data_IF_515062748194
#
_entry.id   IF_515062748194
#
_cell.length_a   1.000
_cell.length_b   1.000
_cell.length_c   1.000
_cell.angle_alpha   90.00
_cell.angle_beta   90.00
_cell.angle_gamma   90.00
#
_symmetry.space_group_name_H-M   'P 1'
#
loop_
_entity.id
_entity.type
_entity.pdbx_description
1 polymer ?
#
# COMPACT_ATOMS: atom_id res chain seq x y z
N UNK A 1 -42.06 -19.85 -40.14
CA UNK A 1 -41.63 -19.44 -41.38
C UNK A 1 -40.63 -18.91 -40.39
N UNK A 2 -39.19 -18.11 -40.76
CA UNK A 2 -37.88 -17.64 -40.31
C UNK A 2 -37.48 -17.28 -41.68
N UNK A 3 -37.09 -15.96 -40.86
CA UNK A 3 -36.63 -14.54 -42.24
C UNK A 3 -35.12 -14.76 -42.16
N UNK A 4 -34.49 -15.27 -43.24
CA UNK A 4 -32.61 -15.33 -43.51
C UNK A 4 -31.55 -14.50 -43.27
N UNK A 5 -32.04 -13.06 -43.11
CA UNK A 5 -30.83 -12.08 -43.17
C UNK A 5 -31.38 -11.30 -42.48
N UNK A 6 -30.17 -10.93 -41.39
CA UNK A 6 -30.18 -9.80 -40.44
C UNK A 6 -28.63 -10.18 -39.67
N UNK A 7 -27.58 -9.85 -40.50
CA UNK A 7 -26.12 -10.14 -39.66
C UNK A 7 -25.98 -8.84 -38.39
N UNK A 8 -26.11 -8.86 -37.81
CA UNK A 8 -25.66 -7.34 -36.78
C UNK A 8 -24.43 -8.07 -36.27
N UNK A 9 -23.46 -7.32 -37.07
CA UNK A 9 -22.14 -7.47 -36.78
C UNK A 9 -21.87 -6.98 -35.15
N UNK A 10 -21.68 -8.09 -33.98
CA UNK A 10 -21.59 -7.82 -32.45
C UNK A 10 -19.87 -7.17 -32.97
N UNK A 11 -19.97 -5.90 -32.38
CA UNK A 11 -18.38 -5.21 -32.27
C UNK A 11 -18.30 -5.29 -30.85
N UNK A 12 -17.68 -6.55 -30.57
CA UNK A 12 -17.04 -7.30 -29.26
C UNK A 12 -16.14 -6.44 -28.87
N UNK A 13 -15.80 -5.28 -28.75
CA UNK A 13 -14.67 -4.61 -28.04
C UNK A 13 -14.42 -5.42 -26.85
N UNK A 14 -13.28 -5.92 -26.91
CA UNK A 14 -12.53 -6.47 -25.36
C UNK A 14 -12.17 -5.65 -25.30
N UNK A 15 -12.27 -4.86 -24.37
CA UNK A 15 -12.11 -3.88 -23.05
C UNK A 15 -11.80 -4.55 -22.18
N UNK A 16 -10.34 -4.90 -21.55
CA UNK A 16 -9.56 -5.47 -20.57
C UNK A 16 -9.91 -5.02 -19.30
N UNK A 17 -10.16 -5.82 -18.47
CA UNK A 17 -11.29 -6.23 -17.61
C UNK A 17 -11.17 -4.76 -16.40
N UNK A 18 -11.78 -3.92 -16.61
CA UNK A 18 -11.87 -2.67 -16.04
C UNK A 18 -13.58 -2.56 -15.35
N UNK A 19 -14.22 -3.60 -14.90
CA UNK A 19 -15.50 -3.41 -14.84
C UNK A 19 -15.56 -2.75 -13.31
N UNK A 20 -15.85 -1.61 -13.19
CA UNK A 20 -16.42 -1.30 -12.16
C UNK A 20 -17.47 -1.95 -11.09
N UNK A 21 -17.20 -2.69 -10.09
CA UNK A 21 -18.20 -3.92 -9.50
C UNK A 21 -19.44 -2.83 -8.96
N UNK A 22 -20.32 -3.19 -9.68
CA UNK A 22 -21.83 -2.00 -9.78
C UNK A 22 -22.89 -2.95 -8.42
N UNK A 23 -23.26 -2.08 -7.10
CA UNK A 23 -24.28 -3.19 -6.51
C UNK A 23 -25.72 -2.84 -7.58
N UNK A 24 -26.72 -3.91 -6.94
CA UNK A 24 -27.87 -4.62 -7.80
C UNK A 24 -28.57 -4.12 -7.21
N UNK A 25 -30.06 -3.34 -7.33
CA UNK A 25 -31.09 -3.67 -6.41
C UNK A 25 -31.66 -5.12 -6.48
N UNK A 26 -33.11 -5.15 -6.10
CA UNK A 26 -33.91 -6.35 -6.46
C UNK A 26 -33.85 -6.48 -7.48
N UNK A 27 -34.71 -5.17 -8.54
CA UNK A 27 -35.07 -5.70 -9.72
C UNK A 27 -33.75 -5.70 -10.92
N UNK A 28 -32.79 -5.94 -10.76
CA UNK A 28 -31.18 -6.39 -11.56
C UNK A 28 -30.87 -5.16 -12.01
N UNK A 29 -31.40 -4.07 -11.43
CA UNK A 29 -30.58 -2.61 -11.87
C UNK A 29 -29.07 -2.15 -11.31
N UNK A 30 -28.10 -1.79 -12.01
CA UNK A 30 -26.94 -1.30 -11.69
C UNK A 30 -26.91 -0.02 -11.06
N UNK A 31 -26.28 0.30 -9.84
CA UNK A 31 -25.89 1.56 -9.42
C UNK A 31 -24.86 1.72 -8.92
N UNK A 32 -24.29 2.68 -8.41
CA UNK A 32 -23.02 2.94 -8.53
C UNK A 32 -22.81 4.05 -7.33
N UNK A 33 -22.34 3.89 -6.24
CA UNK A 33 -22.30 4.86 -4.94
C UNK A 33 -20.91 5.45 -5.28
N UNK A 34 -20.86 6.62 -4.16
CA UNK A 34 -19.58 7.71 -4.22
C UNK A 34 -18.57 6.79 -4.10
N UNK A 35 -18.24 6.02 -2.92
CA UNK A 35 -17.49 4.99 -3.15
C UNK A 35 -16.94 4.20 -4.00
N UNK A 36 -17.58 3.68 -5.25
CA UNK A 36 -17.20 3.15 -6.15
C UNK A 36 -16.68 3.82 -7.28
N UNK A 37 -16.82 5.25 -7.54
CA UNK A 37 -16.50 5.99 -7.68
C UNK A 37 -15.30 6.74 -7.61
N UNK A 38 -14.84 7.43 -6.31
CA UNK A 38 -13.69 6.96 -5.73
C UNK A 38 -12.49 6.21 -5.97
N UNK A 39 -13.42 4.83 -5.38
CA UNK A 39 -12.14 3.61 -5.80
C UNK A 39 -11.23 3.93 -7.73
N UNK A 40 -12.40 4.04 -8.19
CA UNK A 40 -12.42 4.09 -10.05
C UNK A 40 -11.43 5.02 -10.31
N UNK A 41 -11.76 6.48 -9.74
CA UNK A 41 -10.38 7.52 -9.84
C UNK A 41 -9.33 7.38 -9.22
N UNK A 42 -9.16 6.72 -7.81
CA UNK A 42 -8.22 6.78 -6.73
C UNK A 42 -7.78 5.50 -7.69
N UNK A 43 -8.27 4.61 -8.41
CA UNK A 43 -7.56 3.07 -8.09
C UNK A 43 -7.05 2.71 -7.24
N UNK A 44 -7.17 1.50 -7.13
CA UNK A 44 -6.42 0.80 -6.32
C UNK A 44 -4.93 0.96 -5.87
N UNK A 45 -4.83 2.50 -4.96
CA UNK A 45 -3.92 3.19 -4.25
C UNK A 45 -3.41 2.41 -3.06
N UNK A 46 -3.72 0.95 -2.49
CA UNK A 46 -3.53 0.24 -1.78
C UNK A 46 -2.41 -1.01 -2.72
N UNK A 47 -2.74 -1.00 -4.15
CA UNK A 47 -2.09 -2.32 -4.16
C UNK A 47 -0.36 -2.27 -4.18
N UNK A 48 -0.54 -1.28 -4.08
CA UNK A 48 1.44 -1.37 -4.50
C UNK A 48 2.39 -0.58 -3.21
N UNK A 49 1.63 0.07 -2.25
CA UNK A 49 1.79 1.02 -0.97
C UNK A 49 2.95 -0.20 -0.07
N UNK A 50 4.08 0.24 0.26
CA UNK A 50 4.73 -0.31 1.20
C UNK A 50 4.33 0.17 2.62
N UNK A 51 4.73 -1.09 3.79
CA UNK A 51 4.64 -0.86 4.95
C UNK A 51 6.10 -1.27 5.33
N UNK A 52 6.47 0.05 5.69
CA UNK A 52 7.96 -0.04 6.44
C UNK A 52 8.30 -0.09 8.16
N UNK A 53 8.87 -0.91 8.42
CA UNK A 53 9.56 -0.75 9.80
C UNK A 53 10.92 -0.08 10.09
N UNK A 54 10.82 1.19 10.26
CA UNK A 54 11.85 1.90 11.01
C UNK A 54 12.54 1.94 12.32
N UNK A 55 13.97 1.27 12.79
CA UNK A 55 14.59 1.33 13.99
C UNK A 55 16.06 1.47 13.70
N UNK A 56 16.52 2.84 15.07
CA UNK A 56 17.35 3.32 14.99
C UNK A 56 17.88 3.33 16.65
N UNK A 57 19.44 3.34 16.46
CA UNK A 57 19.91 3.14 17.61
C UNK A 57 21.21 4.40 17.75
N UNK A 58 21.72 5.02 18.65
CA UNK A 58 22.42 6.14 18.67
C UNK A 58 24.18 5.67 18.49
N UNK A 59 24.55 4.61 19.12
CA UNK A 59 26.01 3.94 19.05
C UNK A 59 25.47 2.57 18.65
N UNK A 60 26.69 2.09 17.78
CA UNK A 60 26.81 0.74 17.60
C UNK A 60 26.96 -0.55 18.92
N UNK A 61 27.27 0.33 20.06
CA UNK A 61 27.33 -0.61 21.14
C UNK A 61 26.15 -1.08 21.67
N UNK A 62 24.80 -0.59 21.25
CA UNK A 62 23.56 -0.67 21.11
C UNK A 62 22.79 -1.54 20.17
N UNK A 63 23.38 -2.61 19.42
CA UNK A 63 23.20 -3.43 18.62
C UNK A 63 22.10 -4.64 19.00
N UNK A 64 21.97 -4.77 20.31
CA UNK A 64 21.22 -5.54 20.97
C UNK A 64 19.84 -5.15 20.90
N UNK A 65 19.77 -3.54 21.80
CA UNK A 65 18.53 -3.13 21.45
C UNK A 65 18.07 -2.93 20.08
N UNK A 66 18.45 -2.83 18.62
CA UNK A 66 18.45 -2.70 17.76
C UNK A 66 17.40 -3.84 17.50
N UNK A 67 18.21 -5.15 17.59
CA UNK A 67 17.44 -6.41 17.42
C UNK A 67 16.24 -6.14 18.00
N UNK A 68 16.13 -6.01 19.35
CA UNK A 68 14.95 -5.87 20.19
C UNK A 68 13.94 -5.42 19.70
N UNK A 69 14.23 -3.74 19.04
CA UNK A 69 13.12 -3.04 18.34
C UNK A 69 12.76 -3.86 16.83
N UNK A 70 13.62 -4.39 15.93
CA UNK A 70 12.73 -4.77 15.09
C UNK A 70 12.51 -5.82 15.69
N UNK A 71 12.48 -6.88 16.23
CA UNK A 71 11.45 -8.20 16.76
C UNK A 71 10.55 -7.40 16.94
N UNK A 72 10.61 -6.84 17.95
CA UNK A 72 8.99 -6.13 18.66
C UNK A 72 8.22 -5.21 17.74
N UNK A 73 8.56 -4.30 16.47
CA UNK A 73 8.05 -4.14 15.54
C UNK A 73 7.57 -5.70 14.71
N UNK A 74 8.49 -6.76 14.64
CA UNK A 74 7.70 -7.47 13.64
C UNK A 74 6.63 -8.41 14.12
N UNK A 75 7.02 -8.55 15.62
CA UNK A 75 6.08 -9.00 16.75
C UNK A 75 4.29 -7.92 16.63
N UNK A 76 4.61 -7.01 16.78
CA UNK A 76 3.63 -5.45 16.80
C UNK A 76 2.75 -5.90 15.58
N UNK A 77 3.52 -6.26 14.18
CA UNK A 77 2.81 -5.78 12.69
C UNK A 77 1.74 -7.61 12.73
N UNK A 78 2.44 -8.71 13.06
CA UNK A 78 1.94 -10.35 13.11
C UNK A 78 0.71 -10.09 13.59
N UNK A 79 0.96 -9.55 14.90
CA UNK A 79 -0.14 -9.34 15.68
C UNK A 79 -1.50 -8.79 15.30
N UNK A 80 -1.48 -7.31 14.18
CA UNK A 80 -2.11 -6.51 13.48
C UNK A 80 -2.50 -7.25 12.64
N UNK A 81 -2.13 -8.06 11.99
CA UNK A 81 -2.28 -8.45 10.34
C UNK A 81 -1.37 -7.80 9.53
N UNK A 82 -0.21 -6.79 9.71
CA UNK A 82 -0.33 -5.95 8.55
C UNK A 82 1.14 -6.99 8.38
N UNK A 83 1.54 -7.34 7.05
CA UNK A 83 2.68 -7.58 6.12
C UNK A 83 4.08 -6.38 6.12
N UNK A 84 5.17 -6.42 6.84
CA UNK A 84 6.03 -5.26 6.56
C UNK A 84 6.85 -5.77 4.98
N UNK A 85 6.95 -4.55 4.68
CA UNK A 85 7.82 -5.03 2.98
C UNK A 85 9.47 -4.49 3.51
N UNK A 86 9.31 -3.72 4.30
CA UNK A 86 11.09 -3.37 4.19
C UNK A 86 11.43 -3.36 5.71
N UNK A 87 12.25 -3.93 6.67
CA UNK A 87 13.03 -2.83 8.03
C UNK A 87 13.98 -2.27 7.82
N UNK A 88 14.35 -0.69 7.87
CA UNK A 88 14.99 0.17 7.48
C UNK A 88 16.17 -0.16 9.02
N UNK A 89 16.83 -0.23 9.12
CA UNK A 89 18.19 0.04 10.70
C UNK A 89 19.10 1.38 9.89
N UNK A 90 19.02 2.03 11.13
CA UNK A 90 19.98 2.93 11.05
C UNK A 90 20.98 3.03 12.77
N UNK A 91 21.97 3.72 12.45
CA UNK A 91 23.12 3.24 13.79
C UNK A 91 23.70 4.73 13.65
N UNK A 92 23.11 6.00 14.50
CA UNK A 92 24.04 7.17 15.06
C UNK A 92 23.56 8.42 15.71
N UNK A 93 23.92 8.80 16.04
CA UNK A 93 23.38 10.23 16.90
C UNK A 93 22.97 11.60 16.20
N UNK A 94 21.92 11.91 16.86
CA UNK A 94 20.92 12.89 16.49
C UNK A 94 20.26 13.24 15.33
N UNK A 95 19.78 14.23 14.66
CA UNK A 95 19.40 14.44 13.42
C UNK A 95 20.13 14.73 12.28
N UNK A 96 21.01 13.41 11.95
CA UNK A 96 22.04 13.17 10.90
C UNK A 96 21.16 13.48 9.73
N UNK A 97 20.57 14.59 8.98
CA UNK A 97 20.36 14.61 7.65
C UNK A 97 20.90 14.21 6.37
N UNK A 98 22.06 13.85 7.11
CA UNK A 98 23.05 13.39 5.88
C UNK A 98 22.64 11.72 5.89
N UNK A 99 22.10 10.69 6.64
CA UNK A 99 21.92 9.63 6.09
C UNK A 99 21.55 9.16 5.49
N UNK A 100 21.59 8.36 4.51
CA UNK A 100 20.98 8.08 3.16
C UNK A 100 20.46 7.27 3.38
N UNK A 101 20.17 6.22 4.61
CA UNK A 101 18.82 5.38 4.78
C UNK A 101 17.61 6.19 4.87
N UNK A 102 17.55 7.15 5.88
CA UNK A 102 16.46 8.00 6.76
C UNK A 102 16.06 8.75 4.80
N UNK A 103 17.14 9.56 4.45
CA UNK A 103 16.57 10.35 3.21
C UNK A 103 16.15 9.32 2.04
N UNK A 104 16.43 8.14 1.80
CA UNK A 104 15.83 7.40 1.06
C UNK A 104 14.27 7.13 1.36
N UNK A 105 14.21 6.59 2.49
CA UNK A 105 13.01 6.60 2.99
C UNK A 105 11.61 7.89 2.86
N UNK A 106 12.15 9.40 2.92
CA UNK A 106 12.18 10.07 3.16
C UNK A 106 11.52 10.48 1.67
N UNK A 107 12.57 9.99 0.11
CA UNK A 107 12.09 10.30 -0.76
C UNK A 107 10.93 9.11 -1.47
N UNK A 108 10.97 7.87 -0.83
CA UNK A 108 9.83 6.70 -0.78
C UNK A 108 8.69 7.47 -0.09
N UNK A 109 8.64 7.95 0.84
CA UNK A 109 7.21 8.77 1.27
C UNK A 109 7.13 9.80 0.66
N UNK A 110 7.78 10.80 0.13
CA UNK A 110 7.72 12.24 -0.43
C UNK A 110 6.90 11.31 -2.62
N UNK A 111 7.13 10.31 -2.71
CA UNK A 111 6.83 9.59 -4.00
C UNK A 111 5.38 8.44 -3.64
N UNK A 112 4.98 8.76 -2.55
CA UNK A 112 3.71 7.77 -2.09
C UNK A 112 3.60 6.87 -2.37
N UNK A 113 4.99 5.94 -2.17
CA UNK A 113 5.12 4.72 -2.39
C UNK A 113 5.11 3.95 -1.08
N UNK A 114 4.82 4.73 0.47
CA UNK A 114 5.04 4.21 1.85
C UNK A 114 3.35 4.52 2.27
N UNK A 115 2.57 3.48 2.79
CA UNK A 115 1.51 3.93 3.58
C UNK A 115 1.44 3.89 4.50
N UNK A 116 2.50 3.26 5.46
CA UNK A 116 2.95 3.76 6.97
C UNK A 116 3.94 3.00 7.33
N UNK A 117 4.54 3.97 8.54
CA UNK A 117 6.12 3.79 9.22
C UNK A 117 5.40 3.20 10.08
N UNK A 118 6.56 2.38 10.96
CA UNK A 118 6.20 1.62 12.64
C UNK A 118 7.70 2.22 12.60
N UNK A 119 7.22 2.68 13.77
CA UNK A 119 8.70 2.98 15.40
C UNK A 119 8.23 2.56 16.26
N UNK A 120 9.31 2.46 17.28
CA UNK A 120 9.15 2.15 18.55
C UNK A 120 8.92 3.35 19.74
N UNK A 121 9.31 4.25 19.14
CA UNK A 121 9.25 5.51 20.33
C UNK A 121 9.31 6.83 19.11
N UNK A 122 8.68 7.46 19.92
CA UNK A 122 8.67 9.32 19.21
C UNK A 122 9.67 9.77 19.08
N UNK A 123 10.97 9.54 19.61
CA UNK A 123 12.48 10.56 19.72
C UNK A 123 12.90 9.55 18.52
N UNK A 124 12.29 8.26 17.90
CA UNK A 124 12.96 8.23 16.41
C UNK A 124 12.58 8.06 14.95
#
# INVERSE_FOLDING_TARGET
>A
MKSPYSCSIVYKRRTNDCTLNAHRTPKNRKYYTEDHYLTYIKGDNTSGKKHIAYARVSNVGQTDDLKNQVEFLRKYANVKGIILDDVIVDIGSGLNYKCKTWNLLLDEVMAKNVDAIYVTFKDR
#
